data_IF_568710518655
#
_entry.id   IF_568710518655
#
_cell.length_a   1.000
_cell.length_b   1.000
_cell.length_c   1.000
_cell.angle_alpha   90.00
_cell.angle_beta   90.00
_cell.angle_gamma   90.00
#
_symmetry.space_group_name_H-M   'P 1'
#
loop_
_entity.id
_entity.type
_entity.pdbx_description
1 polymer ?
#
# COMPACT_ATOMS: atom_id res chain seq x y z
N UNK A 1 -12.40 6.00 11.49
CA UNK A 1 -12.19 6.91 10.01
C UNK A 1 -12.95 6.76 9.00
N UNK A 2 -13.83 7.64 8.57
CA UNK A 2 -15.07 7.09 7.89
C UNK A 2 -14.48 7.27 6.25
N UNK A 3 -14.40 6.10 5.59
CA UNK A 3 -14.03 7.00 4.31
C UNK A 3 -15.35 6.95 3.22
N UNK A 4 -15.35 7.77 2.56
CA UNK A 4 -16.66 8.73 2.10
C UNK A 4 -17.01 8.14 0.96
N UNK A 5 -18.00 7.52 1.20
CA UNK A 5 -19.10 6.58 0.50
C UNK A 5 -18.91 6.81 -1.22
N UNK A 6 -18.69 8.49 -1.77
CA UNK A 6 -18.17 8.53 -2.86
C UNK A 6 -16.93 8.41 -3.84
N UNK A 7 -15.92 7.88 -2.61
CA UNK A 7 -14.40 7.50 -2.81
C UNK A 7 -14.27 5.73 -3.25
N UNK A 8 -15.38 4.96 -3.43
CA UNK A 8 -15.49 3.86 -3.69
C UNK A 8 -15.47 3.89 -5.36
N UNK A 9 -14.02 3.50 -5.81
CA UNK A 9 -14.06 3.10 -7.37
C UNK A 9 -15.03 2.28 -7.66
N UNK A 10 -15.62 2.46 -9.05
CA UNK A 10 -16.39 1.25 -9.37
C UNK A 10 -15.95 -0.04 -9.49
N UNK A 11 -16.03 -1.10 -8.86
CA UNK A 11 -16.16 -2.22 -8.99
C UNK A 11 -15.55 -3.09 -8.01
N UNK A 12 -14.94 -2.72 -6.60
CA UNK A 12 -14.21 -3.03 -5.48
C UNK A 12 -15.46 -3.03 -4.46
N UNK A 13 -15.47 -4.19 -3.72
CA UNK A 13 -16.30 -4.39 -2.67
C UNK A 13 -15.91 -4.26 -1.19
N UNK A 14 -16.13 -2.59 -0.55
CA UNK A 14 -15.10 -2.38 0.48
C UNK A 14 -15.68 -3.37 1.61
N UNK A 15 -14.76 -3.60 2.19
CA UNK A 15 -15.44 -4.33 4.22
C UNK A 15 -15.41 -2.83 5.10
N UNK A 16 -16.48 -2.52 5.51
CA UNK A 16 -16.86 -1.88 5.81
C UNK A 16 -16.34 -1.78 7.48
N UNK A 17 -16.44 -3.17 7.78
CA UNK A 17 -16.26 -3.18 9.53
C UNK A 17 -14.25 -2.97 9.31
N UNK A 18 -13.53 -3.51 8.24
CA UNK A 18 -11.83 -3.32 8.62
C UNK A 18 -11.53 -2.13 8.41
N UNK A 19 -12.86 -1.01 7.47
CA UNK A 19 -12.08 -0.06 7.10
C UNK A 19 -13.37 1.71 8.19
N UNK A 20 -13.34 0.46 9.33
CA UNK A 20 -13.67 1.27 10.26
C UNK A 20 -11.99 2.05 11.02
N UNK A 21 -11.10 1.03 10.60
CA UNK A 21 -9.71 1.06 11.25
C UNK A 21 -8.75 1.03 10.10
N UNK A 22 -7.45 1.61 10.88
CA UNK A 22 -6.61 1.46 10.19
C UNK A 22 -5.65 1.21 10.84
N UNK A 23 -4.45 0.24 10.19
CA UNK A 23 -3.13 -0.14 10.94
C UNK A 23 -1.87 0.47 10.49
N UNK A 24 -0.92 1.27 11.59
CA UNK A 24 0.24 1.74 11.23
C UNK A 24 1.52 0.16 12.00
N UNK A 25 2.37 0.50 11.81
CA UNK A 25 3.31 -0.48 12.46
C UNK A 25 4.38 -0.21 13.51
N UNK A 26 4.51 -1.41 13.99
CA UNK A 26 4.38 -1.21 15.48
C UNK A 26 5.38 -1.68 15.70
N UNK A 27 6.83 -2.23 14.94
CA UNK A 27 8.22 -2.21 14.72
C UNK A 27 9.01 -1.17 14.02
N UNK A 28 8.50 -0.38 13.79
CA UNK A 28 9.14 1.24 13.57
C UNK A 28 8.78 2.10 14.59
N UNK A 29 9.98 3.42 14.83
CA UNK A 29 9.69 3.83 14.87
C UNK A 29 9.11 4.89 14.28
N UNK A 30 7.62 5.86 15.45
CA UNK A 30 6.87 5.97 14.65
C UNK A 30 7.49 8.33 14.28
N UNK A 31 7.49 8.48 13.42
CA UNK A 31 7.45 9.82 12.84
C UNK A 31 5.97 10.76 12.19
N UNK A 32 6.09 11.46 13.26
CA UNK A 32 4.06 12.48 12.71
C UNK A 32 4.22 12.81 11.58
N UNK A 33 5.58 12.84 10.93
CA UNK A 33 5.10 13.20 9.60
C UNK A 33 4.69 12.05 9.01
N UNK A 34 5.53 10.84 8.84
CA UNK A 34 5.57 9.24 8.07
C UNK A 34 3.86 9.64 8.36
N UNK A 35 2.93 9.00 9.13
CA UNK A 35 1.54 8.83 10.30
C UNK A 35 0.82 9.81 9.62
N UNK A 36 1.02 11.02 9.55
CA UNK A 36 0.21 12.24 8.88
C UNK A 36 0.16 11.78 7.46
N UNK A 37 1.07 11.93 6.56
CA UNK A 37 0.87 11.55 5.25
C UNK A 37 0.34 10.57 4.70
N UNK A 38 0.41 8.99 5.75
CA UNK A 38 0.10 7.93 5.25
C UNK A 38 -1.75 8.09 5.47
N UNK A 39 -1.64 9.01 6.54
CA UNK A 39 -3.42 9.21 7.00
C UNK A 39 -3.87 9.64 5.90
N UNK A 40 -3.48 11.08 5.19
CA UNK A 40 -3.81 11.74 4.08
C UNK A 40 -4.09 10.60 2.72
N UNK A 41 -3.08 9.99 2.74
CA UNK A 41 -3.23 8.85 1.28
C UNK A 41 -4.33 8.25 1.46
N UNK A 42 -5.03 7.25 2.53
CA UNK A 42 -5.36 6.53 3.01
C UNK A 42 -7.01 7.28 2.76
N UNK A 43 -7.21 8.46 2.89
CA UNK A 43 -8.44 9.67 2.49
C UNK A 43 -8.88 9.82 1.03
N UNK A 44 -7.58 10.54 0.47
CA UNK A 44 -7.31 10.97 -0.91
C UNK A 44 -6.18 10.72 -1.78
N UNK A 45 -6.17 11.04 -3.36
CA UNK A 45 -5.12 11.02 -4.02
C UNK A 45 -4.22 11.96 -3.15
N UNK A 46 -2.80 11.54 -3.03
CA UNK A 46 -1.89 12.13 -2.66
C UNK A 46 -0.61 11.77 -3.32
N UNK A 47 -0.04 13.19 -3.61
CA UNK A 47 1.17 13.25 -4.43
C UNK A 47 2.84 13.92 -3.00
N UNK A 48 3.69 12.60 -2.91
CA UNK A 48 4.09 12.71 -1.34
C UNK A 48 6.42 13.05 -2.23
N UNK A 49 6.23 14.34 -2.10
CA UNK A 49 7.07 14.64 -2.16
C UNK A 49 8.64 14.93 -0.86
N UNK A 50 8.80 13.67 -0.73
CA UNK A 50 9.99 13.33 0.20
C UNK A 50 11.73 13.01 -0.54
N UNK A 51 12.69 13.38 0.13
CA UNK A 51 13.75 12.89 -0.47
C UNK A 51 14.25 11.84 0.28
N UNK A 52 15.00 10.74 -0.32
CA UNK A 52 16.00 9.35 -0.81
C UNK A 52 16.02 8.99 1.17
N UNK A 53 15.69 7.82 1.91
CA UNK A 53 16.07 8.02 3.20
C UNK A 53 14.96 8.47 4.07
N UNK A 54 13.64 9.20 3.79
CA UNK A 54 12.99 9.92 4.73
C UNK A 54 11.47 8.90 4.90
N UNK A 55 11.87 7.47 4.34
CA UNK A 55 10.57 6.24 4.54
C UNK A 55 9.27 6.25 3.75
N UNK A 56 9.56 6.82 2.42
CA UNK A 56 8.18 6.75 1.39
C UNK A 56 8.45 5.21 1.04
N UNK A 57 9.00 4.46 0.92
CA UNK A 57 8.49 3.03 1.28
C UNK A 57 7.40 2.40 2.39
N UNK A 58 8.05 3.13 3.45
CA UNK A 58 7.21 2.63 4.89
C UNK A 58 5.70 3.61 4.28
N UNK A 59 5.62 4.79 3.98
CA UNK A 59 4.32 5.44 3.61
C UNK A 59 3.34 4.55 2.77
N UNK A 60 4.03 3.79 2.37
CA UNK A 60 3.48 3.23 0.70
C UNK A 60 3.31 1.90 1.20
N UNK A 61 4.11 1.43 1.94
CA UNK A 61 3.59 -0.34 2.55
C UNK A 61 2.54 -0.31 3.82
N UNK A 62 1.85 1.05 4.15
CA UNK A 62 0.76 1.36 5.60
C UNK A 62 -0.29 1.77 4.68
N UNK A 63 -0.18 2.39 3.26
CA UNK A 63 -1.13 2.59 2.30
C UNK A 63 -1.89 1.22 2.03
N UNK A 64 -0.88 0.38 1.24
CA UNK A 64 -1.11 -1.12 0.51
C UNK A 64 -1.80 -2.09 1.61
N UNK A 65 -0.91 -1.78 2.53
CA UNK A 65 -1.70 -3.04 3.38
C UNK A 65 -3.16 -2.53 4.11
N UNK A 66 -3.41 -1.38 4.57
CA UNK A 66 -5.16 -0.86 4.66
C UNK A 66 -5.82 -1.26 3.38
N UNK A 67 -5.47 -1.05 2.26
CA UNK A 67 -6.35 -0.98 0.78
C UNK A 67 -6.30 -2.55 1.09
N UNK A 68 -5.21 -3.55 1.11
CA UNK A 68 -5.14 -4.92 0.78
C UNK A 68 -6.68 -5.52 2.08
N UNK A 69 -6.26 -4.98 3.05
CA UNK A 69 -7.93 -5.09 3.75
C UNK A 69 -8.88 -4.72 4.08
N UNK A 70 -8.83 -3.53 3.68
CA UNK A 70 -10.24 -2.82 2.62
C UNK A 70 -10.88 -3.45 1.66
N UNK A 71 -10.39 -3.72 0.74
CA UNK A 71 -10.65 -4.06 -0.16
C UNK A 71 -10.53 -5.55 -0.84
N UNK A 72 -11.21 -6.82 -0.22
CA UNK A 72 -10.63 -8.15 -0.55
C UNK A 72 -10.67 -8.75 -1.75
N UNK A 73 -11.32 -7.87 -2.58
CA UNK A 73 -11.23 -8.22 -3.96
C UNK A 73 -10.78 -6.79 -4.87
N UNK A 74 -9.92 -6.15 -4.26
CA UNK A 74 -9.38 -4.89 -4.82
C UNK A 74 -8.12 -5.43 -5.19
N UNK A 75 -7.10 -4.51 -6.14
CA UNK A 75 -5.96 -4.93 -6.80
C UNK A 75 -4.91 -3.84 -6.77
N UNK A 76 -3.85 -3.97 -5.41
CA UNK A 76 -2.85 -3.15 -5.63
C UNK A 76 -2.38 -3.02 -6.85
N UNK A 77 -1.27 -1.79 -7.45
CA UNK A 77 -0.36 -2.02 -8.15
C UNK A 77 0.48 -0.78 -7.71
N UNK A 78 2.21 -1.83 -7.54
CA UNK A 78 3.22 -0.67 -7.27
C UNK A 78 4.09 -0.92 -8.28
N UNK A 79 4.28 0.61 -8.72
CA UNK A 79 5.39 0.52 -9.81
C UNK A 79 6.72 1.22 -9.32
N UNK A 80 7.74 0.49 -10.17
CA UNK A 80 8.89 0.87 -9.88
C UNK A 80 9.84 0.57 -10.91
N UNK A 81 10.60 1.96 -11.87
CA UNK A 81 11.62 1.96 -12.91
C UNK A 81 11.98 0.99 -13.30
N UNK A 82 12.64 -0.03 -12.43
CA UNK A 82 13.67 -1.15 -12.99
C UNK A 82 13.43 -1.95 -12.22
N UNK A 83 13.68 -3.23 -12.30
CA UNK A 83 13.66 -4.43 -11.99
C UNK A 83 14.04 -4.62 -10.59
N UNK A 84 15.59 -4.58 -10.91
CA UNK A 84 15.93 -4.64 -9.07
C UNK A 84 15.02 -3.84 -7.99
N UNK A 85 14.82 -2.49 -8.32
CA UNK A 85 14.07 -1.63 -7.62
C UNK A 85 12.78 -2.74 -7.22
N UNK A 86 11.94 -3.16 -7.97
CA UNK A 86 10.60 -3.69 -7.88
C UNK A 86 10.84 -5.01 -6.67
N UNK A 87 11.92 -6.12 -6.66
CA UNK A 87 12.13 -7.03 -5.83
C UNK A 87 12.75 -6.36 -4.41
N UNK A 88 13.68 -5.18 -4.63
CA UNK A 88 13.58 -4.42 -3.62
C UNK A 88 12.36 -3.91 -2.43
N UNK A 89 11.76 -3.51 -3.09
CA UNK A 89 10.45 -2.47 -2.52
C UNK A 89 9.47 -3.86 -2.29
N UNK A 90 9.46 -4.85 -3.01
CA UNK A 90 8.35 -6.21 -2.54
C UNK A 90 8.74 -6.66 -0.98
N UNK A 91 10.29 -7.06 -0.96
CA UNK A 91 10.71 -7.17 0.39
C UNK A 91 10.72 -6.24 1.54
N UNK A 92 11.13 -4.98 0.98
CA UNK A 92 10.97 -3.51 2.25
C UNK A 92 9.37 -3.40 2.26
N UNK A 93 8.40 -4.01 1.71
CA UNK A 93 6.68 -3.52 2.11
C UNK A 93 6.32 -4.83 2.76
N UNK A 94 7.20 -5.70 2.89
CA UNK A 94 6.80 -6.95 3.93
C UNK A 94 7.24 -7.22 4.75
N UNK A 95 8.44 -6.60 4.87
CA UNK A 95 9.30 -6.23 5.94
C UNK A 95 8.26 -4.97 6.77
N UNK A 96 8.06 -3.87 6.76
CA UNK A 96 7.28 -2.94 7.34
C UNK A 96 5.69 -3.25 7.74
N UNK A 97 5.07 -3.99 6.63
CA UNK A 97 3.45 -4.38 7.20
C UNK A 97 3.29 -6.23 6.34
N UNK A 98 3.22 -6.87 6.81
CA UNK A 98 2.36 -8.28 6.88
C UNK A 98 1.73 -8.62 5.68
N UNK A 99 2.14 -8.14 4.74
CA UNK A 99 1.15 -8.35 3.05
C UNK A 99 1.58 -10.04 3.11
N UNK A 100 0.75 -10.95 2.83
CA UNK A 100 1.21 -12.42 2.76
C UNK A 100 1.90 -12.15 1.27
N UNK A 101 3.45 -13.08 0.94
CA UNK A 101 3.83 -12.93 -0.20
C UNK A 101 3.47 -14.03 -1.81
N UNK A 102 2.05 -14.76 -0.94
CA UNK A 102 1.08 -15.58 -1.55
C UNK A 102 0.36 -14.72 -1.85
N UNK A 103 0.14 -13.30 -1.99
CA UNK A 103 -0.70 -12.62 -2.43
C UNK A 103 -0.54 -11.51 -3.82
N UNK A 104 0.67 -11.65 -3.29
CA UNK A 104 1.95 -11.07 -4.22
C UNK A 104 2.34 -12.11 -5.66
N UNK A 105 2.23 -10.58 -6.53
CA UNK A 105 2.72 -10.92 -7.83
C UNK A 105 3.82 -10.18 -8.68
N UNK A 106 5.25 -9.96 -9.05
CA UNK A 106 5.61 -9.57 -9.54
C UNK A 106 5.57 -8.97 -10.91
N UNK A 107 5.31 -8.66 -11.66
CA UNK A 107 5.17 -8.54 -13.09
C UNK A 107 6.21 -7.61 -14.00
N UNK A 108 6.82 -8.51 -14.75
CA UNK A 108 8.34 -8.31 -15.75
C UNK A 108 7.58 -8.10 -17.24
N UNK A 109 8.08 -7.55 -18.10
CA UNK A 109 7.85 -7.35 -19.75
C UNK A 109 8.51 -8.74 -20.46
N UNK A 110 8.78 -9.94 -19.64
CA UNK A 110 9.17 -11.07 -19.63
C UNK A 110 8.91 -12.17 -18.95
N UNK A 111 7.45 -12.00 -18.13
CA UNK A 111 6.86 -12.95 -17.53
C UNK A 111 5.65 -13.66 -19.18
N UNK A 112 6.03 -14.42 -19.18
CA UNK A 112 4.65 -15.10 -20.14
C UNK A 112 3.52 -15.09 -19.93
N UNK A 113 2.26 -14.72 -20.78
CA UNK A 113 0.94 -15.05 -20.17
C UNK A 113 0.50 -16.50 -19.60
N UNK A 114 -0.03 -16.38 -18.75
CA UNK A 114 -0.46 -17.72 -18.50
C UNK A 114 -1.24 -18.45 -19.23
N UNK A 115 -1.20 -19.45 -19.60
CA UNK A 115 -1.67 -20.38 -20.49
C UNK A 115 -3.52 -20.52 -19.81
#
# INVERSE_FOLDING_TARGET
>A
MEIPEDSVVMGADIDRDLATQWIYPSNYPVRAYQQSISRAALLQNTLVCLPTGLGKTLIAAVVMFNFYRWFPRGKIVFMAPTKPLVSQQIQACHDVMPIPQSDMAELQGNVAPAK
#
